data_IF_704736355067
#
_entry.id   IF_704736355067
#
_cell.length_a   1.000
_cell.length_b   1.000
_cell.length_c   1.000
_cell.angle_alpha   90.00
_cell.angle_beta   90.00
_cell.angle_gamma   90.00
#
_symmetry.space_group_name_H-M   'P 1'
#
loop_
_entity.id
_entity.type
_entity.pdbx_description
1 polymer ?
#
# COMPACT_ATOMS: atom_id res chain seq x y z
N UNK A 1 -5.93 51.50 -19.96
CA UNK A 1 -4.98 50.96 -20.40
C UNK A 1 -3.82 51.67 -20.13
N UNK A 2 -2.63 50.45 -19.43
CA UNK A 2 -1.81 51.75 -18.65
C UNK A 2 -0.13 51.20 -19.49
N UNK A 3 0.44 51.87 -20.06
CA UNK A 3 1.41 51.96 -20.89
C UNK A 3 2.59 51.73 -20.03
N UNK A 4 3.02 50.94 -20.23
CA UNK A 4 4.93 50.79 -19.31
C UNK A 4 5.58 51.71 -20.52
N UNK A 5 6.17 52.66 -19.20
CA UNK A 5 7.44 53.30 -19.58
C UNK A 5 8.83 52.42 -19.93
N UNK A 6 9.20 52.84 -21.41
CA UNK A 6 10.53 51.70 -21.85
C UNK A 6 11.86 51.96 -21.40
N UNK A 7 11.66 53.34 -20.49
CA UNK A 7 12.81 54.39 -20.15
C UNK A 7 14.14 53.80 -19.09
N UNK A 8 13.27 52.85 -18.25
CA UNK A 8 14.02 52.21 -16.99
C UNK A 8 14.23 51.02 -17.26
N UNK A 9 14.33 50.32 -18.45
CA UNK A 9 15.06 49.00 -18.87
C UNK A 9 16.71 49.30 -19.40
N UNK A 10 16.74 50.32 -19.88
CA UNK A 10 18.08 51.18 -20.58
C UNK A 10 18.82 51.56 -19.95
N UNK A 11 18.55 51.93 -18.18
CA UNK A 11 19.83 52.26 -17.34
C UNK A 11 20.47 51.11 -16.54
N UNK A 12 19.55 49.63 -16.59
CA UNK A 12 20.54 48.72 -16.33
C UNK A 12 21.62 48.31 -17.07
N UNK A 13 21.99 48.52 -18.14
CA UNK A 13 22.94 47.48 -19.10
C UNK A 13 24.37 48.66 -19.01
N UNK A 14 24.82 49.69 -18.42
CA UNK A 14 25.88 50.20 -18.61
C UNK A 14 26.62 50.27 -16.90
N UNK A 15 27.32 48.86 -16.55
CA UNK A 15 28.41 49.73 -15.70
C UNK A 15 28.93 48.14 -15.43
N UNK A 16 30.60 48.44 -15.55
CA UNK A 16 31.27 47.62 -15.70
C UNK A 16 31.52 46.49 -14.89
N UNK A 17 31.98 45.42 -15.45
CA UNK A 17 32.25 44.78 -14.76
C UNK A 17 33.51 44.15 -14.41
N UNK A 18 33.14 44.02 -12.50
CA UNK A 18 34.85 43.76 -11.68
C UNK A 18 34.95 42.46 -11.55
N UNK A 19 35.48 41.68 -11.46
CA UNK A 19 35.52 40.30 -11.26
C UNK A 19 35.35 40.46 -9.17
N UNK A 20 34.21 39.43 -9.10
CA UNK A 20 33.73 39.44 -7.28
C UNK A 20 34.67 38.66 -6.83
N UNK A 21 35.18 38.23 -5.67
CA UNK A 21 36.27 37.45 -5.08
C UNK A 21 35.13 36.43 -5.04
N UNK A 22 35.51 34.98 -4.68
CA UNK A 22 35.05 33.51 -4.78
C UNK A 22 34.64 33.53 -2.82
N UNK A 23 33.20 33.69 -2.99
CA UNK A 23 33.10 33.14 -1.37
C UNK A 23 33.42 31.58 -0.88
N UNK A 24 33.31 30.93 -0.16
CA UNK A 24 33.79 29.37 -0.05
C UNK A 24 31.80 29.45 -0.28
N UNK A 25 32.05 27.80 -0.73
CA UNK A 25 30.84 26.99 -0.94
C UNK A 25 30.10 26.69 0.25
N UNK A 26 29.00 27.08 0.53
CA UNK A 26 28.16 26.05 1.72
C UNK A 26 28.08 24.58 1.24
N UNK A 27 28.84 23.71 1.96
CA UNK A 27 28.65 22.09 1.97
C UNK A 27 27.02 21.56 1.69
N UNK A 28 27.41 20.88 0.76
CA UNK A 28 25.79 20.15 0.08
C UNK A 28 25.70 19.48 2.24
N UNK A 29 24.40 19.76 2.03
CA UNK A 29 23.50 19.17 3.14
C UNK A 29 23.82 17.62 3.19
N UNK A 30 23.99 16.58 4.16
CA UNK A 30 24.35 15.49 4.43
C UNK A 30 23.14 15.09 3.87
N UNK A 31 22.11 14.75 3.00
CA UNK A 31 21.53 13.50 2.95
C UNK A 31 21.97 12.01 3.36
N UNK A 32 21.66 11.93 4.71
CA UNK A 32 21.56 10.93 5.12
C UNK A 32 21.64 9.55 4.73
N UNK A 33 22.46 9.15 3.25
CA UNK A 33 22.06 7.78 3.02
C UNK A 33 22.21 6.91 4.25
N UNK A 34 20.76 6.05 4.20
CA UNK A 34 20.64 4.48 5.18
C UNK A 34 22.29 3.91 4.97
N UNK A 35 23.21 3.87 6.29
CA UNK A 35 23.82 3.31 6.53
C UNK A 35 23.37 2.05 6.49
N UNK A 36 23.97 1.05 5.24
CA UNK A 36 24.03 0.05 5.00
C UNK A 36 25.32 -0.72 6.28
N UNK A 37 24.72 -1.03 7.15
CA UNK A 37 25.69 -1.65 8.15
C UNK A 37 26.03 -3.20 7.91
N UNK A 38 27.17 -3.40 7.49
CA UNK A 38 27.89 -4.44 7.35
C UNK A 38 28.22 -5.40 8.34
N UNK A 39 26.85 -6.52 7.51
CA UNK A 39 26.34 -7.32 9.01
C UNK A 39 28.10 -8.37 10.15
N UNK A 40 29.21 -8.06 9.61
CA UNK A 40 30.40 -8.46 10.26
C UNK A 40 30.94 -7.33 11.58
N UNK A 41 30.47 -6.08 11.83
CA UNK A 41 31.07 -5.28 12.73
C UNK A 41 29.52 -4.63 13.54
N UNK A 42 28.59 -4.77 13.70
CA UNK A 42 27.15 -4.47 13.98
C UNK A 42 27.40 -4.89 15.72
N UNK A 43 27.76 -3.59 16.37
CA UNK A 43 27.56 -3.85 18.03
C UNK A 43 26.51 -4.72 18.50
N UNK A 44 26.70 -5.49 19.00
CA UNK A 44 24.69 -5.54 19.71
C UNK A 44 24.16 -4.63 19.94
N UNK A 45 24.11 -3.74 20.66
CA UNK A 45 23.49 -2.18 20.65
C UNK A 45 23.08 -1.52 19.91
N UNK A 46 23.23 -1.57 18.63
CA UNK A 46 23.27 -0.89 17.30
C UNK A 46 22.14 -1.87 16.38
N UNK A 47 22.38 -3.40 16.43
CA UNK A 47 21.27 -4.51 16.51
C UNK A 47 19.79 -3.91 17.06
N UNK A 48 20.04 -3.78 18.34
CA UNK A 48 19.46 -3.42 19.37
C UNK A 48 18.40 -2.25 19.00
N UNK A 49 19.23 -1.36 18.69
CA UNK A 49 18.61 -0.07 18.37
C UNK A 49 18.12 0.29 16.65
N UNK A 50 18.61 -0.68 15.98
CA UNK A 50 17.68 -0.82 14.24
C UNK A 50 16.45 -1.41 14.74
N UNK A 51 16.55 -2.66 15.43
CA UNK A 51 15.10 -3.62 15.86
C UNK A 51 14.51 -2.47 16.72
N UNK A 52 14.60 -1.54 17.46
CA UNK A 52 13.52 -0.60 18.22
C UNK A 52 12.90 0.45 17.42
N UNK A 53 14.11 0.84 16.44
CA UNK A 53 13.22 1.81 15.50
C UNK A 53 12.70 1.20 14.58
N UNK A 54 12.83 -0.19 13.93
CA UNK A 54 11.62 -1.23 13.26
C UNK A 54 10.68 -1.56 13.76
N UNK A 55 10.46 -1.53 15.04
CA UNK A 55 9.31 -2.44 15.82
C UNK A 55 8.45 -0.86 16.39
N UNK A 56 9.26 1.04 16.01
CA UNK A 56 8.36 1.70 16.40
C UNK A 56 7.37 2.30 15.61
N UNK A 57 8.41 1.21 14.19
CA UNK A 57 7.59 2.17 12.99
C UNK A 57 6.22 1.24 12.44
N UNK A 58 6.21 0.08 13.55
CA UNK A 58 5.09 -0.74 13.39
C UNK A 58 3.84 0.26 14.01
N UNK A 59 3.08 0.38 13.21
CA UNK A 59 1.66 1.44 12.98
C UNK A 59 0.95 0.10 14.39
N UNK A 60 0.74 1.03 15.58
CA UNK A 60 -0.19 0.23 16.38
C UNK A 60 -1.58 0.00 15.79
N UNK A 61 -1.78 -1.28 15.42
CA UNK A 61 -3.16 -1.60 15.06
C UNK A 61 -4.21 -1.35 15.96
N UNK A 62 -4.85 -0.38 15.26
CA UNK A 62 -6.39 -0.23 16.12
C UNK A 62 -7.49 -0.06 14.66
N UNK A 63 -8.86 -0.05 15.35
CA UNK A 63 -9.85 0.28 14.62
C UNK A 63 -9.91 0.91 13.27
N UNK A 64 -9.36 2.49 13.52
CA UNK A 64 -8.99 3.48 12.61
C UNK A 64 -7.95 2.96 11.70
N UNK A 65 -6.96 1.93 11.88
CA UNK A 65 -6.31 1.50 11.00
C UNK A 65 -6.88 0.27 10.17
N UNK A 66 -7.90 -0.64 10.59
CA UNK A 66 -8.50 -1.58 9.87
C UNK A 66 -9.53 -0.77 9.12
N UNK A 67 -10.02 -0.05 9.69
CA UNK A 67 -10.92 0.98 8.40
C UNK A 67 -9.87 1.44 7.24
N UNK A 68 -8.95 1.92 8.04
CA UNK A 68 -8.14 2.67 6.71
C UNK A 68 -7.63 1.80 5.86
N UNK A 69 -6.81 1.02 6.36
CA UNK A 69 -6.50 -0.05 5.39
C UNK A 69 -7.80 -1.10 3.94
N UNK A 70 -8.94 -0.96 4.58
CA UNK A 70 -9.79 -1.68 3.89
C UNK A 70 -10.43 -0.54 2.83
N UNK A 71 -10.33 0.62 3.11
CA UNK A 71 -10.38 1.95 2.39
C UNK A 71 -9.32 1.87 1.45
N UNK A 72 -8.05 1.47 2.01
CA UNK A 72 -7.50 1.64 0.82
C UNK A 72 -7.38 0.66 -0.34
N UNK A 73 -7.36 -1.00 0.31
CA UNK A 73 -7.90 -2.13 -0.38
C UNK A 73 -8.85 -1.18 -1.41
N UNK A 74 -10.20 -0.72 -0.84
CA UNK A 74 -11.02 -0.69 -2.14
C UNK A 74 -10.36 0.29 -3.45
N UNK A 75 -9.67 1.80 -2.71
CA UNK A 75 -9.24 2.82 -3.74
C UNK A 75 -8.31 2.05 -4.82
N UNK A 76 -7.50 0.96 -3.99
CA UNK A 76 -5.83 0.68 -5.16
C UNK A 76 -7.27 -0.92 -6.09
N UNK A 77 -8.26 -1.07 -5.85
CA UNK A 77 -9.26 -2.17 -6.40
C UNK A 77 -9.52 -1.16 -7.83
N UNK A 78 -10.64 0.00 -7.54
CA UNK A 78 -11.09 0.48 -8.41
C UNK A 78 -9.79 1.39 -8.97
N UNK A 79 -8.55 1.48 -8.45
CA UNK A 79 -7.95 2.22 -9.61
C UNK A 79 -7.37 1.31 -10.18
N UNK A 80 -7.12 -0.16 -9.78
CA UNK A 80 -6.83 -0.90 -11.23
C UNK A 80 -7.81 -1.31 -11.82
N UNK A 81 -9.30 -1.30 -11.70
CA UNK A 81 -9.88 -1.51 -12.48
C UNK A 81 -9.91 -0.46 -13.59
N UNK A 82 -9.86 0.97 -12.95
CA UNK A 82 -10.20 2.13 -14.31
C UNK A 82 -8.69 2.11 -14.81
N UNK A 83 -7.36 1.79 -14.24
CA UNK A 83 -6.61 1.17 -15.96
C UNK A 83 -6.79 0.55 -16.28
N UNK A 84 -6.76 -0.95 -16.11
CA UNK A 84 -7.15 -1.70 -17.01
C UNK A 84 -8.62 -1.69 -17.84
N UNK A 85 -9.65 -0.90 -17.51
CA UNK A 85 -10.78 0.01 -18.63
C UNK A 85 -9.95 0.83 -19.76
N UNK A 86 -8.97 1.65 -18.80
CA UNK A 86 -8.32 2.44 -20.11
C UNK A 86 -7.52 2.21 -20.96
N UNK A 87 -6.52 1.25 -20.96
CA UNK A 87 -5.20 0.53 -21.17
C UNK A 87 -5.37 -0.88 -21.49
N UNK A 88 -6.55 -1.45 -21.65
CA UNK A 88 -7.09 -2.38 -21.99
C UNK A 88 -5.84 -3.13 -22.97
N UNK A 89 -5.65 -2.93 -23.80
CA UNK A 89 -4.86 -3.39 -24.94
C UNK A 89 -3.10 -3.14 -24.58
N UNK A 90 -2.85 -2.54 -23.48
CA UNK A 90 -1.64 -2.44 -23.31
C UNK A 90 -1.36 -2.68 -21.49
N UNK A 91 -0.92 -4.21 -21.24
CA UNK A 91 -0.93 -4.43 -19.82
C UNK A 91 0.34 -3.98 -19.24
N UNK A 92 1.10 -2.95 -19.97
CA UNK A 92 2.42 -2.70 -18.98
C UNK A 92 2.05 -1.12 -18.55
N UNK A 93 0.89 -0.60 -18.91
CA UNK A 93 0.79 0.53 -18.40
C UNK A 93 -0.21 0.38 -16.90
N UNK A 94 -0.96 -0.75 -16.87
CA UNK A 94 -1.43 -1.25 -15.73
C UNK A 94 -1.02 -1.92 -14.67
N UNK A 95 0.62 -2.29 -15.24
CA UNK A 95 0.90 -3.18 -14.09
C UNK A 95 1.86 -2.48 -12.66
N UNK A 96 1.94 -1.54 -12.85
CA UNK A 96 2.52 -0.71 -11.54
C UNK A 96 0.88 -0.67 -10.68
N UNK A 97 -0.24 -0.91 -11.04
CA UNK A 97 -1.53 -0.54 -10.42
C UNK A 97 -1.94 -1.86 -9.98
N UNK A 98 -1.51 -2.58 -10.67
CA UNK A 98 -1.48 -4.03 -10.76
C UNK A 98 -0.20 -5.08 -9.15
N UNK A 99 0.96 -4.23 -9.57
CA UNK A 99 1.59 -4.34 -8.20
C UNK A 99 1.42 -3.39 -6.63
N UNK A 100 0.89 -2.26 -7.22
CA UNK A 100 0.55 -1.55 -6.19
C UNK A 100 -0.99 -2.20 -5.09
N UNK A 101 -1.79 -3.12 -6.25
CA UNK A 101 -3.10 -3.68 -5.35
C UNK A 101 -2.73 -4.86 -4.77
N UNK A 102 -1.94 -5.80 -5.60
CA UNK A 102 -1.11 -6.79 -4.71
C UNK A 102 -0.26 -6.59 -3.51
N UNK A 103 0.15 -5.49 -3.30
CA UNK A 103 0.91 -5.08 -1.99
C UNK A 103 -0.19 -4.76 -1.33
N UNK A 104 -1.37 -3.85 -1.31
CA UNK A 104 -2.56 -3.62 -0.73
C UNK A 104 -3.32 -4.85 -0.26
N UNK A 105 -3.47 -6.26 -0.67
CA UNK A 105 -3.47 -7.37 -0.35
C UNK A 105 -2.68 -8.14 0.76
N UNK A 106 -1.47 -7.80 0.47
CA UNK A 106 -0.70 -8.00 1.60
C UNK A 106 -0.10 -7.65 2.93
N UNK A 107 -0.67 -6.55 2.82
CA UNK A 107 -1.03 -5.50 3.80
C UNK A 107 -1.79 -5.80 4.83
N UNK A 108 -2.98 -6.08 4.22
CA UNK A 108 -4.32 -7.17 4.83
C UNK A 108 -3.74 -8.03 6.11
N UNK A 109 -3.18 -8.78 5.88
CA UNK A 109 -2.42 -10.13 6.44
C UNK A 109 -2.26 -9.48 7.88
N UNK A 110 -2.47 -8.18 8.39
CA UNK A 110 -2.10 -7.79 9.49
C UNK A 110 -3.10 -8.11 10.27
N UNK A 111 -4.35 -8.17 9.42
CA UNK A 111 -5.41 -8.80 10.57
C UNK A 111 -6.07 -9.94 10.59
N UNK A 112 -5.19 -11.09 9.90
CA UNK A 112 -5.31 -12.51 10.12
C UNK A 112 -4.49 -13.26 11.46
N UNK A 113 -3.06 -11.57 12.12
CA UNK A 113 -2.13 -11.60 12.97
C UNK A 113 -3.39 -11.44 14.46
N UNK A 114 -4.36 -10.92 14.25
CA UNK A 114 -5.41 -9.84 15.38
C UNK A 114 -7.15 -9.92 14.92
N UNK A 115 -7.37 -10.95 15.21
CA UNK A 115 -8.94 -11.44 15.32
C UNK A 115 -9.67 -10.79 16.24
N UNK A 116 -9.09 -9.73 17.23
CA UNK A 116 -9.48 -8.93 17.85
C UNK A 116 -10.90 -8.30 17.20
N UNK A 117 -9.75 -7.45 15.68
CA UNK A 117 -10.56 -6.18 14.85
C UNK A 117 -11.57 -6.67 13.67
N UNK A 118 -11.74 -8.55 13.51
CA UNK A 118 -12.27 -9.20 12.93
C UNK A 118 -14.34 -8.14 12.44
N UNK A 119 -14.55 -7.91 13.64
CA UNK A 119 -16.02 -7.16 13.55
C UNK A 119 -15.93 -5.64 13.09
N UNK A 120 -14.69 -5.30 13.64
CA UNK A 120 -14.45 -3.50 12.70
C UNK A 120 -14.18 -3.80 11.22
N UNK A 121 -13.59 -4.84 10.69
CA UNK A 121 -13.52 -5.67 9.47
C UNK A 121 -14.94 -5.76 8.80
N UNK A 122 -15.41 -6.64 9.11
CA UNK A 122 -16.84 -7.06 8.69
C UNK A 122 -17.59 -5.23 8.88
N UNK A 123 -17.75 -4.94 9.60
CA UNK A 123 -18.56 -3.18 9.74
C UNK A 123 -18.24 -2.13 8.65
N UNK A 124 -17.04 -2.53 8.20
CA UNK A 124 -15.98 -1.44 7.54
C UNK A 124 -16.17 -1.83 5.49
N UNK A 125 -17.17 -3.44 5.47
CA UNK A 125 -17.49 -4.11 3.86
C UNK A 125 -16.25 -4.43 3.72
N UNK A 126 -15.17 -4.96 4.78
CA UNK A 126 -14.26 -5.67 4.34
C UNK A 126 -14.52 -6.83 3.53
N UNK A 127 -15.27 -8.00 3.97
CA UNK A 127 -15.26 -9.15 3.11
C UNK A 127 -16.18 -9.15 2.00
N UNK A 128 -16.71 -7.69 1.56
CA UNK A 128 -17.36 -7.67 0.34
C UNK A 128 -16.41 -6.79 -0.64
N UNK A 129 -15.64 -6.74 -0.33
CA UNK A 129 -14.14 -6.33 -0.50
C UNK A 129 -13.10 -7.04 -1.34
N UNK A 130 -12.87 -8.29 -0.32
CA UNK A 130 -11.69 -9.36 -0.84
C UNK A 130 -12.98 -9.97 -1.61
N UNK A 131 -14.10 -10.89 -1.63
CA UNK A 131 -14.88 -11.66 -2.32
C UNK A 131 -14.71 -10.88 -3.76
N UNK A 132 -15.11 -9.68 -3.81
CA UNK A 132 -14.39 -8.86 -5.48
C UNK A 132 -13.53 -9.35 -6.12
N UNK A 133 -12.60 -9.60 -5.29
CA UNK A 133 -11.06 -10.15 -5.88
C UNK A 133 -10.78 -11.14 -6.59
N UNK A 134 -12.08 -12.32 -5.93
CA UNK A 134 -11.83 -13.54 -6.54
C UNK A 134 -12.17 -13.76 -8.14
N UNK A 135 -13.16 -12.47 -8.19
CA UNK A 135 -13.38 -12.77 -9.65
C UNK A 135 -12.57 -12.15 -10.89
N UNK A 136 -11.15 -11.32 -10.28
CA UNK A 136 -9.95 -10.47 -11.12
C UNK A 136 -9.52 -11.62 -12.11
N UNK A 137 -9.15 -11.08 -13.21
CA UNK A 137 -8.88 -11.76 -14.16
C UNK A 137 -6.98 -12.29 -14.52
N UNK A 138 -6.33 -11.82 -13.20
CA UNK A 138 -4.79 -11.99 -13.14
C UNK A 138 -5.35 -13.30 -12.02
N UNK A 139 -4.06 -13.78 -12.28
CA UNK A 139 -4.18 -15.43 -11.30
C UNK A 139 -3.36 -15.23 -10.28
N UNK A 140 -2.16 -14.10 -10.27
CA UNK A 140 -1.51 -14.02 -8.92
C UNK A 140 -2.02 -13.10 -7.91
N UNK A 141 -3.23 -12.29 -8.43
CA UNK A 141 -4.41 -11.56 -7.41
C UNK A 141 -5.00 -12.38 -7.20
N UNK A 142 -5.88 -13.34 -7.94
CA UNK A 142 -6.36 -14.43 -7.60
C UNK A 142 -5.60 -15.00 -6.51
N UNK A 143 -4.86 -15.87 -6.39
CA UNK A 143 -3.50 -16.13 -5.55
C UNK A 143 -3.46 -15.57 -3.88
N UNK A 144 -3.44 -14.32 -4.36
CA UNK A 144 -3.10 -13.61 -2.95
C UNK A 144 -4.16 -13.49 -2.60
N UNK A 145 -5.29 -13.10 -2.89
CA UNK A 145 -6.67 -12.88 -2.34
C UNK A 145 -7.08 -14.39 -1.44
N UNK A 146 -7.19 -15.47 -1.96
CA UNK A 146 -7.26 -17.05 -1.60
C UNK A 146 -6.80 -17.01 -0.22
N UNK A 147 -5.08 -16.44 -0.71
CA UNK A 147 -4.56 -16.49 1.03
C UNK A 147 -4.56 -16.31 1.87
N UNK A 148 -5.07 -14.59 1.80
CA UNK A 148 -5.46 -14.05 2.93
C UNK A 148 -6.69 -14.84 2.95
N UNK A 149 -7.56 -15.19 2.42
CA UNK A 149 -9.06 -15.76 3.04
C UNK A 149 -8.15 -16.55 3.80
N UNK A 150 -7.31 -17.68 3.50
CA UNK A 150 -7.44 -19.01 4.12
C UNK A 150 -6.95 -18.75 5.44
N UNK A 151 -5.85 -17.67 5.67
CA UNK A 151 -5.43 -17.01 6.88
C UNK A 151 -6.44 -16.34 7.52
N UNK A 152 -6.84 -15.49 7.39
CA UNK A 152 -8.26 -14.68 7.82
C UNK A 152 -9.45 -15.96 8.50
N UNK A 153 -9.44 -16.93 8.06
CA UNK A 153 -10.54 -18.82 8.74
C UNK A 153 -9.21 -19.09 8.96
N UNK A 154 -8.03 -19.33 9.66
CA UNK A 154 -7.35 -20.09 10.23
C UNK A 154 -8.17 -20.82 11.58
N UNK A 155 -7.57 -21.89 11.73
CA UNK A 155 -8.74 -22.80 12.81
C UNK A 155 -8.05 -21.78 14.33
N UNK A 156 -7.05 -21.68 14.79
CA UNK A 156 -6.51 -21.08 15.79
C UNK A 156 -7.39 -19.13 16.13
N UNK A 157 -7.26 -18.75 14.77
CA UNK A 157 -7.57 -17.14 14.48
C UNK A 157 -9.19 -17.06 14.61
N UNK A 158 -9.66 -17.96 14.33
CA UNK A 158 -11.29 -18.20 14.23
C UNK A 158 -11.37 -18.42 16.29
N UNK A 159 -10.84 -19.23 17.00
CA UNK A 159 -11.00 -19.42 18.06
C UNK A 159 -10.49 -18.19 19.28
N UNK A 160 -9.67 -17.34 18.59
CA UNK A 160 -9.87 -16.27 19.71
C UNK A 160 -10.60 -15.16 19.74
N UNK A 161 -11.63 -15.04 18.69
CA UNK A 161 -12.39 -13.87 18.64
C UNK A 161 -13.81 -14.43 18.57
N UNK A 162 -14.31 -15.23 18.95
CA UNK A 162 -15.69 -16.02 18.47
C UNK A 162 -16.68 -15.43 18.10
N UNK A 163 -17.22 -13.95 18.60
CA UNK A 163 -18.05 -13.20 18.27
C UNK A 163 -17.78 -12.33 16.45
N UNK A 164 -16.25 -12.21 16.72
CA UNK A 164 -15.92 -11.24 15.68
C UNK A 164 -15.29 -12.17 14.03
N UNK A 165 -15.26 -13.68 14.32
CA UNK A 165 -15.07 -14.68 13.74
C UNK A 165 -16.89 -15.16 13.07
N UNK A 166 -17.72 -15.46 13.75
CA UNK A 166 -18.92 -15.58 13.52
C UNK A 166 -19.32 -14.54 12.48
N UNK A 167 -19.30 -13.29 12.75
CA UNK A 167 -19.85 -12.53 12.00
C UNK A 167 -18.92 -12.34 10.86
N UNK A 168 -17.45 -12.35 10.76
CA UNK A 168 -17.06 -12.60 9.58
C UNK A 168 -17.63 -13.50 8.32
N UNK A 169 -17.90 -14.93 9.11
CA UNK A 169 -17.94 -16.05 8.36
C UNK A 169 -19.54 -16.19 8.19
N UNK A 170 -20.60 -15.31 9.13
CA UNK A 170 -21.72 -14.86 8.15
C UNK A 170 -21.51 -13.96 7.04
N UNK A 171 -20.94 -13.19 6.98
CA UNK A 171 -20.57 -12.19 6.09
C UNK A 171 -20.09 -12.92 4.68
N UNK A 172 -19.26 -13.55 4.93
CA UNK A 172 -18.27 -14.04 3.90
C UNK A 172 -19.75 -15.49 3.18
N UNK A 173 -20.63 -15.98 4.50
CA UNK A 173 -21.57 -17.08 3.78
C UNK A 173 -22.79 -16.23 3.12
N UNK A 174 -23.09 -14.92 3.20
CA UNK A 174 -23.90 -14.08 2.94
C UNK A 174 -23.86 -13.58 1.10
N UNK A 175 -22.22 -13.33 1.39
CA UNK A 175 -21.40 -12.69 -0.12
C UNK A 175 -21.39 -14.32 -0.26
N UNK A 176 -21.51 -15.18 -0.32
CA UNK A 176 -21.62 -16.73 -1.21
C UNK A 176 -20.33 -16.57 -1.67
N UNK A 177 -19.79 -16.62 -0.81
CA UNK A 177 -18.39 -17.13 -0.56
C UNK A 177 -17.72 -18.41 -1.74
N UNK A 178 -18.89 -19.63 -1.10
CA UNK A 178 -18.78 -20.93 -1.81
C UNK A 178 -18.49 -20.75 -3.70
N UNK A 179 -19.52 -20.07 -4.24
CA UNK A 179 -19.84 -19.51 -5.54
C UNK A 179 -18.72 -18.81 -6.20
N UNK A 180 -18.09 -17.81 -5.65
CA UNK A 180 -16.84 -16.99 -6.15
C UNK A 180 -15.83 -17.97 -5.68
N UNK A 181 -15.28 -18.91 -4.87
CA UNK A 181 -14.41 -19.97 -5.22
C UNK A 181 -14.50 -20.87 -6.48
N UNK A 182 -15.64 -21.68 -6.97
CA UNK A 182 -16.00 -22.58 -7.83
C UNK A 182 -15.56 -21.53 -9.13
N UNK A 183 -16.07 -20.10 -9.82
CA UNK A 183 -15.85 -19.83 -10.70
C UNK A 183 -14.34 -18.80 -10.97
N UNK A 184 -13.31 -18.66 -9.57
CA UNK A 184 -11.81 -18.80 -9.09
C UNK A 184 -11.72 -19.98 -9.92
N UNK A 185 -11.38 -21.51 -9.27
CA UNK A 185 -11.37 -22.44 -9.83
C UNK A 185 -11.58 -22.65 -11.29
N UNK A 186 -12.10 -22.19 -11.58
CA UNK A 186 -12.37 -22.34 -13.70
C UNK A 186 -11.53 -21.79 -14.04
N UNK A 187 -10.99 -20.57 -13.12
CA UNK A 187 -9.74 -19.56 -14.03
C UNK A 187 -8.60 -20.20 -13.36
N UNK A 188 -8.63 -20.74 -12.68
CA UNK A 188 -7.01 -22.05 -11.89
C UNK A 188 -6.93 -23.15 -13.17
N UNK A 189 -7.87 -23.23 -13.44
CA UNK A 189 -8.24 -24.89 -14.16
C UNK A 189 -7.38 -24.55 -15.56
N UNK A 190 -7.12 -23.33 -16.40
CA UNK A 190 -6.66 -22.94 -17.66
C UNK A 190 -5.08 -22.55 -17.92
N UNK A 191 -4.31 -24.12 -17.75
CA UNK A 191 -3.33 -24.59 -18.49
C UNK A 191 -1.88 -24.38 -17.94
#
# INVERSE_FOLDING_TARGET
MATVDVSEILKASSSSYEPLKKRPCPAPAEVQRPTVVDPVHASPEDILAALEQDSAQLATVDDVYIRKLTAQLEKKILKNREMRTKHAEDPKKFMDSEVELDTAIQEMHVLAAQPEFYGCFVDAGGPSVVLSLLIHENSDILGATVNLLQELTDVDSLTESEEGAAQLIESLAAGRVIESFLTAFEKLDEK
#
